data_IF_674863302903
#
_entry.id   IF_674863302903
#
_cell.length_a   1.000
_cell.length_b   1.000
_cell.length_c   1.000
_cell.angle_alpha   90.00
_cell.angle_beta   90.00
_cell.angle_gamma   90.00
#
_symmetry.space_group_name_H-M   'P 1'
#
loop_
_entity.id
_entity.type
_entity.pdbx_description
1 polymer ?
#
# COMPACT_ATOMS: atom_id res chain seq x y z
N UNK A 1 7.59 -0.42 19.72
CA UNK A 1 7.14 0.90 20.13
C UNK A 1 6.46 0.52 21.14
N UNK A 2 6.23 0.95 22.72
CA UNK A 2 5.95 0.96 24.05
C UNK A 2 3.63 0.27 23.37
N UNK A 3 3.28 -0.49 23.96
CA UNK A 3 1.84 -0.09 23.66
C UNK A 3 0.79 0.70 24.79
N UNK A 4 0.70 1.78 24.35
CA UNK A 4 -0.40 3.01 25.56
C UNK A 4 -1.60 2.34 25.17
N UNK A 5 -2.21 1.61 26.04
CA UNK A 5 -3.66 0.84 26.77
C UNK A 5 -4.53 2.81 26.84
N UNK A 6 -4.82 3.57 25.83
CA UNK A 6 -5.91 4.65 26.14
C UNK A 6 -6.08 4.83 24.18
N UNK A 7 -7.52 5.19 24.22
CA UNK A 7 -8.04 5.77 23.06
C UNK A 7 -7.14 6.72 22.27
N UNK A 8 -6.64 6.46 21.61
CA UNK A 8 -6.11 7.77 20.47
C UNK A 8 -7.02 8.85 20.28
N UNK A 9 -8.19 8.92 20.25
CA UNK A 9 -8.63 9.91 19.91
C UNK A 9 -8.87 11.07 21.29
N UNK A 10 -7.75 10.66 22.48
CA UNK A 10 -8.27 11.14 23.71
C UNK A 10 -6.91 12.44 23.75
N UNK A 11 -6.77 13.64 24.17
CA UNK A 11 -5.88 14.80 23.78
C UNK A 11 -4.74 14.54 25.11
N UNK A 12 -4.56 13.55 26.15
CA UNK A 12 -3.62 13.61 26.75
C UNK A 12 -3.08 12.21 26.23
N UNK A 13 -3.64 10.99 25.29
CA UNK A 13 -3.09 10.34 25.13
C UNK A 13 -2.44 10.86 23.90
N UNK A 14 -2.48 11.91 22.77
CA UNK A 14 -2.03 12.21 21.93
C UNK A 14 -0.59 13.13 22.65
N UNK A 15 -0.50 13.84 23.63
CA UNK A 15 0.22 14.39 24.40
C UNK A 15 1.10 13.50 24.80
N UNK A 16 0.82 12.20 25.12
CA UNK A 16 1.85 10.97 25.54
C UNK A 16 2.66 9.96 24.37
N UNK A 17 2.28 10.32 23.56
CA UNK A 17 2.76 10.09 22.55
C UNK A 17 3.89 10.48 21.77
N UNK A 18 3.28 11.84 22.12
CA UNK A 18 4.41 13.28 21.00
C UNK A 18 5.64 13.11 21.86
N UNK A 19 5.29 13.23 23.58
CA UNK A 19 6.32 13.22 24.30
C UNK A 19 7.45 11.98 24.34
N UNK A 20 6.50 10.66 24.36
CA UNK A 20 7.29 9.32 24.33
C UNK A 20 8.23 9.50 23.17
N UNK A 21 7.57 9.97 21.65
CA UNK A 21 8.32 9.87 20.46
C UNK A 21 9.71 11.45 20.53
N UNK A 22 9.49 12.29 21.31
CA UNK A 22 10.52 12.78 21.43
C UNK A 22 11.37 12.36 22.54
N UNK A 23 11.30 11.50 23.43
CA UNK A 23 12.14 11.00 24.35
C UNK A 23 13.00 9.91 23.67
N UNK A 24 12.21 9.12 22.52
CA UNK A 24 13.19 8.09 21.70
C UNK A 24 13.72 8.50 20.27
N UNK A 25 13.41 9.95 20.15
CA UNK A 25 14.37 10.56 19.35
C UNK A 25 15.89 11.32 19.65
N UNK A 26 15.20 12.06 21.63
CA UNK A 26 16.46 12.05 22.22
C UNK A 26 17.78 10.93 22.19
N UNK A 27 17.29 10.49 22.71
CA UNK A 27 17.86 8.82 22.74
C UNK A 27 18.63 8.24 22.07
N UNK A 28 18.41 8.93 20.52
CA UNK A 28 19.10 8.03 19.39
C UNK A 28 20.05 9.55 19.01
N UNK A 29 19.99 11.05 19.38
CA UNK A 29 20.55 11.58 19.38
C UNK A 29 20.13 12.74 17.80
N UNK A 30 18.67 12.45 17.80
CA UNK A 30 17.90 13.11 16.53
C UNK A 30 17.42 14.68 17.23
N UNK A 31 17.69 15.29 16.15
CA UNK A 31 17.17 16.80 16.21
C UNK A 31 15.72 17.01 16.36
N UNK A 32 15.26 15.90 15.74
CA UNK A 32 13.66 16.50 14.81
C UNK A 32 12.77 14.92 15.05
N UNK A 33 11.84 15.46 16.06
CA UNK A 33 10.79 13.80 16.15
C UNK A 33 9.60 14.11 14.78
N UNK A 34 9.68 13.13 14.34
CA UNK A 34 8.46 12.73 13.27
C UNK A 34 7.60 11.63 13.23
N UNK A 35 6.56 11.73 13.77
CA UNK A 35 5.40 11.12 14.30
C UNK A 35 4.30 11.28 12.88
N UNK A 36 3.48 9.97 12.58
CA UNK A 36 3.00 10.13 11.88
C UNK A 36 1.39 9.50 12.33
N UNK A 37 -0.05 10.33 12.12
CA UNK A 37 -0.91 10.11 12.47
C UNK A 37 -2.00 10.13 11.84
N UNK A 38 -3.17 9.16 11.66
CA UNK A 38 -3.87 9.46 11.04
C UNK A 38 -4.95 10.85 10.75
N UNK A 39 -5.87 11.19 9.87
CA UNK A 39 -6.26 12.94 9.65
C UNK A 39 -6.52 13.14 10.73
N UNK A 40 -7.96 12.25 11.53
CA UNK A 40 -9.07 12.84 12.61
C UNK A 40 -7.79 13.00 13.97
N UNK A 41 -6.59 12.30 14.24
CA UNK A 41 -5.38 12.60 15.26
C UNK A 41 -4.68 13.62 15.15
N UNK A 42 -4.65 13.76 13.41
CA UNK A 42 -3.44 14.80 13.53
C UNK A 42 -3.73 16.03 13.77
N UNK A 43 -5.09 16.21 13.13
CA UNK A 43 -5.88 18.02 13.45
C UNK A 43 -5.73 17.97 15.13
N UNK A 44 -5.75 16.78 15.66
CA UNK A 44 -5.94 17.29 17.45
C UNK A 44 -4.50 17.23 17.51
N UNK A 45 -2.94 16.80 17.33
CA UNK A 45 -1.64 16.28 17.34
C UNK A 45 -1.61 18.38 17.06
N UNK A 46 -1.82 18.79 15.79
CA UNK A 46 -1.66 19.84 15.06
C UNK A 46 -1.85 21.07 16.39
N UNK A 47 -3.04 20.72 17.00
CA UNK A 47 -3.72 21.93 17.98
C UNK A 47 -2.75 22.02 19.02
N UNK A 48 -2.73 20.91 19.85
CA UNK A 48 -1.82 20.59 20.83
C UNK A 48 -0.38 21.27 20.54
N UNK A 49 0.47 21.13 19.50
CA UNK A 49 1.65 21.41 18.65
C UNK A 49 1.98 22.92 18.87
N UNK A 50 0.54 23.73 18.15
CA UNK A 50 0.25 25.14 18.39
C UNK A 50 0.32 25.59 19.76
N UNK A 51 -0.65 25.12 20.06
CA UNK A 51 -0.79 25.87 21.71
C UNK A 51 0.88 25.78 22.74
N UNK A 52 1.72 24.54 22.15
CA UNK A 52 2.94 24.80 23.18
C UNK A 52 4.09 24.96 22.12
N UNK A 53 4.24 25.29 21.09
CA UNK A 53 5.38 25.74 20.91
C UNK A 53 6.75 25.47 20.97
N UNK A 54 6.86 26.12 22.38
CA UNK A 54 8.06 25.92 23.20
C UNK A 54 8.47 24.98 23.05
N UNK A 55 7.50 23.86 23.67
CA UNK A 55 7.91 22.65 24.10
C UNK A 55 7.63 21.41 22.44
N UNK A 56 7.08 21.85 21.63
CA UNK A 56 7.07 20.62 20.32
C UNK A 56 7.58 21.63 18.95
N UNK A 57 8.16 22.64 19.39
CA UNK A 57 8.71 22.88 18.15
C UNK A 57 9.91 22.04 17.13
N UNK A 58 10.24 20.91 17.76
CA UNK A 58 11.25 20.23 16.28
C UNK A 58 10.26 18.58 16.35
N UNK A 59 9.11 18.64 16.61
CA UNK A 59 7.93 17.61 16.54
C UNK A 59 7.23 17.97 15.13
N UNK A 60 7.21 17.00 14.05
CA UNK A 60 6.63 16.99 12.88
C UNK A 60 5.59 16.02 12.54
N UNK A 61 4.48 16.16 12.30
CA UNK A 61 2.95 15.70 11.94
C UNK A 61 3.10 14.67 11.00
N UNK A 62 3.69 13.70 10.18
CA UNK A 62 3.34 13.42 9.02
C UNK A 62 1.95 12.96 8.73
N UNK A 63 0.93 13.02 7.74
CA UNK A 63 -0.59 12.31 7.77
C UNK A 63 0.09 10.83 7.05
N UNK A 64 -0.61 9.83 7.71
CA UNK A 64 -0.53 8.61 7.66
C UNK A 64 -1.31 8.22 6.36
N UNK A 65 -0.81 7.45 5.39
CA UNK A 65 -0.70 6.96 3.93
C UNK A 65 -1.72 5.87 4.29
N UNK A 66 -2.39 5.44 6.02
CA UNK A 66 -3.48 4.09 5.53
C UNK A 66 -4.71 3.77 5.01
N UNK A 67 -5.25 5.43 5.45
CA UNK A 67 -7.08 5.43 4.69
C UNK A 67 -6.50 5.83 3.34
N UNK A 68 -5.54 6.34 2.87
CA UNK A 68 -5.23 6.49 1.33
C UNK A 68 -4.83 5.04 0.69
N UNK A 69 -4.38 4.44 0.91
CA UNK A 69 -4.06 3.00 1.20
C UNK A 69 -5.72 1.81 0.87
N UNK A 70 -6.09 1.98 1.85
CA UNK A 70 -7.65 1.84 1.86
C UNK A 70 -8.60 2.27 0.91
N UNK A 71 -8.64 3.64 0.56
CA UNK A 71 -9.33 3.70 -0.12
C UNK A 71 -8.93 3.55 -1.52
N UNK A 72 -7.68 3.68 -2.28
CA UNK A 72 -7.23 2.83 -3.40
C UNK A 72 -7.09 1.69 -3.42
N UNK A 73 -7.28 0.68 -2.49
CA UNK A 73 -7.56 -0.95 -2.14
C UNK A 73 -9.12 -1.36 -2.70
N UNK A 74 -9.82 -0.38 -2.25
CA UNK A 74 -11.17 0.02 -2.37
C UNK A 74 -11.26 0.31 -3.88
N UNK A 75 -10.63 1.12 -4.42
CA UNK A 75 -11.03 1.53 -5.38
C UNK A 75 -10.09 -0.04 -6.96
N UNK A 76 -9.12 -0.18 -6.44
CA UNK A 76 -8.59 -1.67 -6.71
C UNK A 76 -10.30 -2.38 -7.30
N UNK A 77 -10.74 -2.99 -6.36
CA UNK A 77 -11.55 -3.79 -6.06
C UNK A 77 -12.89 -3.86 -6.76
N UNK A 78 -13.13 -2.40 -6.90
CA UNK A 78 -14.48 -1.63 -7.71
C UNK A 78 -13.82 -1.78 -9.49
N UNK A 79 -12.58 -1.91 -9.99
CA UNK A 79 -12.51 -1.73 -10.87
C UNK A 79 -11.93 -3.03 -11.84
N UNK A 80 -11.60 -3.90 -10.47
CA UNK A 80 -11.49 -5.63 -11.02
C UNK A 80 -12.97 -6.60 -10.88
N UNK A 81 -13.89 -5.51 -10.54
CA UNK A 81 -15.54 -6.54 -10.16
C UNK A 81 -15.94 -7.03 -11.62
N UNK A 82 -16.02 -8.23 -11.72
CA UNK A 82 -16.42 -8.66 -12.53
C UNK A 82 -16.10 -9.39 -13.98
N UNK A 83 -13.58 -8.95 -13.78
CA UNK A 83 -13.24 -9.43 -14.37
C UNK A 83 -12.63 -10.56 -14.13
N UNK A 84 -13.57 -11.52 -13.03
CA UNK A 84 -12.81 -12.98 -12.50
C UNK A 84 -12.05 -12.70 -11.86
N UNK A 85 -11.36 -11.50 -10.99
CA UNK A 85 -10.21 -11.67 -10.34
C UNK A 85 -10.63 -12.29 -8.94
N UNK A 86 -11.67 -11.73 -8.73
CA UNK A 86 -12.01 -12.46 -7.15
C UNK A 86 -12.38 -14.54 -7.65
N UNK A 87 -12.49 -15.19 -8.61
CA UNK A 87 -12.81 -16.48 -9.16
C UNK A 87 -11.08 -17.07 -8.95
N UNK A 88 -10.40 -16.49 -9.81
CA UNK A 88 -8.68 -16.53 -9.92
C UNK A 88 -8.13 -16.26 -8.56
N UNK A 89 -8.56 -15.63 -7.45
CA UNK A 89 -7.60 -15.36 -6.00
C UNK A 89 -8.15 -16.56 -5.28
N UNK A 90 -9.76 -17.02 -5.40
CA UNK A 90 -10.32 -18.12 -4.62
C UNK A 90 -9.23 -19.17 -4.86
N UNK A 91 -9.50 -19.71 -6.69
CA UNK A 91 -9.29 -21.38 -6.93
C UNK A 91 -7.98 -21.15 -6.77
N UNK A 92 -7.38 -20.29 -6.36
CA UNK A 92 -5.63 -20.45 -6.60
C UNK A 92 -5.22 -20.50 -5.06
N UNK A 93 -6.34 -20.17 -4.24
CA UNK A 93 -5.78 -20.96 -2.98
C UNK A 93 -4.84 -19.35 -1.61
N UNK A 94 -5.14 -17.87 -2.78
CA UNK A 94 -4.51 -17.29 -2.00
C UNK A 94 -5.36 -16.02 -1.00
N UNK A 95 -6.98 -16.77 -1.37
CA UNK A 95 -7.70 -16.15 -0.36
C UNK A 95 -9.25 -17.17 -0.10
N UNK A 96 -9.56 -17.12 0.76
CA UNK A 96 -10.54 -18.11 1.24
C UNK A 96 -11.90 -17.07 0.75
N UNK A 97 -13.13 -17.85 -0.28
CA UNK A 97 -14.44 -17.40 -0.64
C UNK A 97 -14.55 -15.99 0.41
N UNK A 98 -14.91 -16.97 1.97
CA UNK A 98 -15.51 -15.89 3.09
C UNK A 98 -14.99 -14.85 3.13
N UNK A 99 -13.49 -14.26 2.74
CA UNK A 99 -12.98 -13.15 2.84
C UNK A 99 -12.83 -12.47 1.67
N UNK A 100 -13.25 -12.63 0.60
CA UNK A 100 -12.98 -12.38 -0.66
C UNK A 100 -13.22 -10.66 -1.13
N UNK A 101 -14.91 -10.68 -0.26
CA UNK A 101 -15.77 -9.72 -0.77
C UNK A 101 -14.87 -8.21 0.27
N UNK A 102 -14.14 -8.90 1.50
CA UNK A 102 -13.52 -7.55 2.30
C UNK A 102 -12.27 -7.20 2.21
N UNK A 103 -11.53 -8.20 1.57
CA UNK A 103 -10.46 -7.93 0.90
C UNK A 103 -10.50 -6.65 -0.31
N UNK A 104 -11.65 -7.30 -1.36
CA UNK A 104 -11.81 -6.29 -2.53
C UNK A 104 -12.22 -5.19 -1.93
N UNK A 105 -13.11 -4.70 -0.97
CA UNK A 105 -13.28 -3.68 -0.28
C UNK A 105 -12.22 -2.76 0.79
N UNK A 106 -10.71 -3.27 0.53
CA UNK A 106 -9.77 -2.54 1.12
C UNK A 106 -9.84 -2.95 2.98
N UNK A 107 -11.20 -3.73 3.74
CA UNK A 107 -11.02 -3.54 4.85
C UNK A 107 -10.26 -4.83 5.74
N UNK A 108 -9.67 -5.50 4.92
CA UNK A 108 -8.39 -5.92 5.50
C UNK A 108 -6.82 -5.63 4.72
N UNK A 109 -6.98 -4.65 5.19
CA UNK A 109 -5.80 -4.25 5.01
C UNK A 109 -4.28 -5.23 4.68
N UNK A 110 -3.37 -6.27 5.32
CA UNK A 110 -2.70 -6.57 5.21
C UNK A 110 -2.85 -7.89 3.96
N UNK A 111 -4.02 -8.33 4.12
CA UNK A 111 -4.81 -9.63 2.87
C UNK A 111 -5.05 -9.01 1.96
N UNK A 112 -5.52 -7.97 1.66
CA UNK A 112 -6.24 -7.23 0.48
C UNK A 112 -4.66 -6.76 -0.44
N UNK A 113 -3.51 -6.21 0.79
CA UNK A 113 -2.01 -5.84 -0.25
C UNK A 113 -1.40 -7.12 -0.50
N UNK A 114 -1.61 -8.35 -0.04
CA UNK A 114 -1.23 -9.53 -0.69
C UNK A 114 -1.47 -10.36 -1.95
N UNK A 115 -3.10 -9.88 -1.64
CA UNK A 115 -4.03 -10.55 -2.85
C UNK A 115 -3.53 -9.56 -4.19
N UNK A 116 -3.21 -8.27 -3.90
CA UNK A 116 -3.25 -7.59 -5.06
C UNK A 116 -1.78 -7.75 -5.76
N UNK A 117 -0.55 -7.71 -4.50
CA UNK A 117 0.85 -7.86 -4.84
C UNK A 117 0.90 -9.13 -5.81
N UNK A 118 0.47 -10.65 -5.16
CA UNK A 118 0.51 -11.61 -5.85
C UNK A 118 -0.08 -11.70 -7.37
N UNK A 119 -1.09 -11.08 -7.59
CA UNK A 119 -2.36 -10.61 -8.78
C UNK A 119 -0.99 -10.19 -9.50
N UNK A 120 -0.88 -8.95 -8.79
CA UNK A 120 0.51 -8.07 -10.20
C UNK A 120 1.78 -8.90 -10.46
N UNK A 121 1.99 -9.69 -9.77
CA UNK A 121 3.32 -10.41 -10.24
C UNK A 121 3.18 -11.75 -10.90
N UNK A 122 1.41 -12.01 -10.93
CA UNK A 122 1.59 -12.91 -11.86
C UNK A 122 0.58 -12.40 -13.32
N UNK A 123 0.44 -11.69 -13.20
CA UNK A 123 -0.06 -10.57 -14.44
C UNK A 123 1.37 -10.05 -15.02
N UNK A 124 2.49 -9.71 -14.54
CA UNK A 124 3.16 -9.29 -14.80
C UNK A 124 4.35 -10.18 -15.50
N UNK A 125 4.03 -11.78 -14.86
CA UNK A 125 4.77 -12.82 -15.85
C UNK A 125 3.99 -13.07 -17.15
N UNK A 126 2.80 -12.98 -17.08
CA UNK A 126 2.16 -13.16 -17.94
C UNK A 126 2.27 -12.50 -19.12
N UNK A 127 2.28 -11.41 -19.08
CA UNK A 127 2.84 -9.72 -19.71
C UNK A 127 4.19 -10.58 -20.45
N UNK A 128 5.12 -10.94 -19.84
CA UNK A 128 6.89 -10.88 -20.17
C UNK A 128 6.80 -12.43 -20.89
N UNK A 129 5.96 -13.57 -20.60
CA UNK A 129 5.85 -14.57 -21.33
C UNK A 129 5.36 -13.84 -22.67
N UNK A 130 3.72 -13.44 -22.93
CA UNK A 130 3.36 -12.84 -23.89
C UNK A 130 4.36 -12.26 -25.14
N UNK A 131 5.23 -11.55 -24.29
CA UNK A 131 6.27 -10.22 -25.18
C UNK A 131 7.47 -11.25 -25.53
N UNK A 132 7.63 -12.22 -24.58
CA UNK A 132 8.60 -13.16 -25.69
C UNK A 132 8.35 -14.33 -27.01
N UNK A 133 6.89 -14.48 -26.63
CA UNK A 133 6.54 -15.52 -27.66
C UNK A 133 6.17 -14.31 -28.70
N UNK A 134 5.56 -13.27 -28.80
CA UNK A 134 5.54 -12.23 -29.94
C UNK A 134 6.32 -12.08 -30.78
N UNK A 135 7.90 -11.61 -29.70
CA UNK A 135 8.91 -11.49 -30.19
C UNK A 135 9.62 -12.25 -31.43
N UNK A 136 9.70 -13.80 -30.80
CA UNK A 136 9.55 -15.00 -31.45
C UNK A 136 9.18 -15.31 -32.67
N UNK A 137 7.73 -14.92 -32.50
CA UNK A 137 6.88 -15.04 -33.80
C UNK A 137 7.20 -13.69 -34.85
N UNK A 138 7.38 -12.82 -34.61
CA UNK A 138 7.75 -11.39 -35.27
C UNK A 138 9.47 -12.05 -35.83
N UNK A 139 10.36 -12.81 -35.29
CA UNK A 139 11.33 -12.88 -36.06
C UNK A 139 11.05 -13.87 -36.80
N UNK A 140 10.40 -14.95 -36.57
CA UNK A 140 9.67 -16.31 -37.30
C UNK A 140 9.23 -15.94 -38.68
N UNK A 141 8.73 -15.35 -38.74
CA UNK A 141 7.81 -14.71 -40.00
C UNK A 141 8.50 -13.67 -40.81
N UNK A 142 9.16 -13.03 -40.34
CA UNK A 142 10.67 -12.48 -40.67
C UNK A 142 11.74 -12.89 -41.74
N UNK A 143 11.89 -14.40 -40.90
CA UNK A 143 13.16 -15.03 -41.43
C UNK A 143 12.20 -16.04 -42.66
N UNK A 144 11.24 -16.56 -42.20
CA UNK A 144 10.14 -17.32 -43.73
C UNK A 144 10.00 -15.80 -44.85
N UNK A 145 9.95 -14.85 -44.64
CA UNK A 145 9.76 -13.75 -45.55
C UNK A 145 10.90 -14.03 -46.75
N UNK A 146 12.17 -13.75 -45.95
CA UNK A 146 13.36 -13.39 -46.35
C UNK A 146 13.67 -14.17 -46.95
N UNK A 147 13.36 -15.75 -46.33
CA UNK A 147 13.94 -16.84 -47.26
C UNK A 147 12.93 -16.99 -48.70
N UNK A 148 11.58 -16.63 -48.59
CA UNK A 148 10.82 -16.68 -49.84
C UNK A 148 10.88 -15.83 -51.01
N UNK A 149 11.98 -14.31 -50.85
CA UNK A 149 12.69 -13.59 -51.43
C UNK A 149 13.77 -13.87 -51.96
N UNK A 150 14.43 -14.72 -51.34
CA UNK A 150 15.35 -15.72 -51.89
C UNK A 150 15.09 -16.83 -53.30
N UNK A 151 13.92 -17.30 -52.94
CA UNK A 151 13.78 -18.59 -53.91
C UNK A 151 13.22 -17.84 -55.17
N UNK A 152 12.73 -16.52 -55.34
CA UNK A 152 12.42 -15.93 -56.63
C UNK A 152 13.32 -15.41 -57.56
#
# INVERSE_FOLDING_TARGET
>A
MPTIIATITENSTIQEIIQISQNATNEVGQEVTFITFDLAVAKKAYNILWQRSDLYQNVFIHLGAFHTTLSYLSALGKLTKGSGFDDIVVEAGICASGSIEAVLKGKHHNRAIRVHCVMLEALERLLFFSFEQNKRMTKLIKEARDASEEMN
#
